data_IF_797996713780
#
_entry.id   IF_797996713780
#
_cell.length_a   1.000
_cell.length_b   1.000
_cell.length_c   1.000
_cell.angle_alpha   90.00
_cell.angle_beta   90.00
_cell.angle_gamma   90.00
#
_symmetry.space_group_name_H-M   'P 1'
#
loop_
_entity.id
_entity.type
_entity.pdbx_description
1 polymer ?
#
# COMPACT_ATOMS: atom_id res chain seq x y z
N UNK A 1 21.40 19.61 9.82
CA UNK A 1 20.29 19.15 8.42
C UNK A 1 20.92 20.10 7.47
N UNK A 2 20.87 19.32 6.37
CA UNK A 2 21.56 20.19 4.96
C UNK A 2 20.24 20.75 4.19
N UNK A 3 20.13 22.21 4.52
CA UNK A 3 19.20 23.24 4.00
C UNK A 3 19.37 22.97 2.55
N UNK A 4 18.10 22.47 1.82
CA UNK A 4 18.05 22.30 0.36
C UNK A 4 17.60 23.70 -0.02
N UNK A 5 17.76 24.42 -1.32
CA UNK A 5 17.40 25.63 -1.23
C UNK A 5 16.05 25.84 -2.12
N UNK A 6 15.45 27.16 -2.11
CA UNK A 6 14.47 27.40 -1.97
C UNK A 6 13.61 26.33 -3.84
N UNK A 7 14.50 26.66 -4.72
CA UNK A 7 14.32 26.09 -5.92
C UNK A 7 14.64 24.76 -5.95
N UNK A 8 15.30 24.25 -5.31
CA UNK A 8 15.40 22.46 -4.49
C UNK A 8 14.07 21.90 -3.92
N UNK A 9 13.46 22.41 -2.57
CA UNK A 9 12.49 22.39 -1.97
C UNK A 9 10.91 22.71 -3.28
N UNK A 10 11.02 23.90 -4.07
CA UNK A 10 9.67 23.37 -4.96
C UNK A 10 10.10 22.76 -5.95
N UNK A 11 11.28 22.17 -6.61
CA UNK A 11 11.52 21.24 -7.48
C UNK A 11 10.95 19.83 -7.00
N UNK A 12 10.89 19.44 -5.74
CA UNK A 12 11.16 18.56 -4.88
C UNK A 12 9.14 18.06 -4.66
N UNK A 13 8.49 19.30 -4.41
CA UNK A 13 7.72 19.83 -4.45
C UNK A 13 6.23 19.50 -5.88
N UNK A 14 6.64 20.26 -6.57
CA UNK A 14 5.85 19.03 -7.73
C UNK A 14 6.37 18.10 -8.27
N UNK A 15 7.41 17.66 -8.06
CA UNK A 15 8.26 16.23 -8.32
C UNK A 15 7.10 15.59 -7.96
N UNK A 16 7.36 15.43 -6.34
CA UNK A 16 5.78 14.23 -5.69
C UNK A 16 4.80 14.40 -5.74
N UNK A 17 4.55 15.93 -6.22
CA UNK A 17 2.44 15.79 -6.64
C UNK A 17 2.63 15.25 -8.33
N UNK A 18 3.69 15.85 -9.34
CA UNK A 18 3.13 15.25 -10.93
C UNK A 18 3.98 13.51 -10.77
N UNK A 19 4.76 12.98 -10.42
CA UNK A 19 5.96 12.30 -10.81
C UNK A 19 7.10 12.44 -12.30
N UNK A 20 6.78 13.63 -12.80
CA UNK A 20 7.61 14.11 -13.85
C UNK A 20 8.74 15.35 -13.32
N UNK A 21 10.09 14.81 -14.14
CA UNK A 21 11.03 15.26 -13.22
C UNK A 21 11.35 16.89 -14.32
N UNK A 22 10.83 16.49 -15.35
CA UNK A 22 10.97 18.00 -16.19
C UNK A 22 9.45 19.07 -16.05
N UNK A 23 8.25 18.51 -15.65
CA UNK A 23 7.36 18.69 -15.43
C UNK A 23 7.71 20.22 -13.49
N UNK A 24 8.59 19.06 -13.40
CA UNK A 24 9.19 19.66 -11.90
C UNK A 24 10.22 20.89 -11.78
N UNK A 25 11.28 20.71 -12.90
CA UNK A 25 12.16 21.71 -13.21
C UNK A 25 11.99 22.77 -13.77
N UNK A 26 10.64 22.59 -14.58
CA UNK A 26 10.05 24.06 -15.69
C UNK A 26 9.29 24.80 -14.40
N UNK A 27 8.75 24.06 -13.43
CA UNK A 27 8.07 24.86 -12.29
C UNK A 27 8.79 25.71 -11.62
N UNK A 28 10.14 25.04 -11.03
CA UNK A 28 10.99 25.50 -9.77
C UNK A 28 11.82 26.27 -10.83
N UNK A 29 12.28 26.01 -12.09
CA UNK A 29 13.35 27.23 -12.20
C UNK A 29 12.88 28.24 -13.36
N UNK A 30 13.78 29.04 -13.84
CA UNK A 30 13.57 29.74 -15.48
C UNK A 30 14.05 28.79 -16.36
N UNK A 31 13.24 28.31 -17.24
CA UNK A 31 13.54 27.41 -18.14
C UNK A 31 12.99 28.68 -19.97
N UNK A 32 12.60 29.72 -19.70
CA UNK A 32 12.01 30.38 -21.09
C UNK A 32 13.42 30.34 -21.82
N UNK A 33 14.51 29.97 -21.92
CA UNK A 33 15.33 29.92 -23.19
C UNK A 33 16.37 28.75 -23.26
N UNK A 34 15.85 27.71 -22.44
CA UNK A 34 16.19 26.23 -22.36
C UNK A 34 15.23 24.98 -23.51
N UNK A 35 16.61 24.58 -24.20
CA UNK A 35 16.19 23.53 -24.77
C UNK A 35 15.12 22.08 -24.38
N UNK A 36 14.56 21.89 -24.44
CA UNK A 36 14.02 20.36 -23.70
C UNK A 36 14.81 19.37 -23.13
N UNK A 37 15.82 19.14 -24.10
CA UNK A 37 16.92 18.00 -23.81
C UNK A 37 17.74 18.34 -22.76
N UNK A 38 17.96 19.81 -22.33
CA UNK A 38 19.04 20.67 -21.23
C UNK A 38 17.72 20.58 -20.19
N UNK A 39 16.30 20.77 -20.29
CA UNK A 39 15.72 20.49 -19.23
C UNK A 39 15.53 19.55 -18.40
N UNK A 40 16.00 18.21 -19.33
CA UNK A 40 15.29 16.81 -19.17
C UNK A 40 16.96 16.38 -18.03
N UNK A 41 17.84 17.03 -18.97
CA UNK A 41 19.29 16.59 -18.36
C UNK A 41 19.43 17.27 -16.99
N UNK A 42 19.13 18.31 -17.07
CA UNK A 42 19.59 19.06 -15.69
C UNK A 42 18.32 18.68 -14.58
N UNK A 43 16.99 18.59 -15.08
CA UNK A 43 16.25 17.73 -14.39
C UNK A 43 16.70 16.39 -13.55
N UNK A 44 17.38 15.46 -14.58
CA UNK A 44 17.79 14.24 -14.03
C UNK A 44 18.52 14.17 -13.23
N UNK A 45 19.60 15.40 -12.91
CA UNK A 45 20.79 15.49 -12.64
C UNK A 45 20.45 15.89 -11.63
N UNK A 46 19.41 16.92 -10.59
CA UNK A 46 18.66 17.31 -10.05
C UNK A 46 18.37 16.42 -8.79
N UNK A 47 17.64 15.18 -9.64
CA UNK A 47 17.09 14.42 -8.91
C UNK A 47 18.06 13.35 -8.15
N UNK A 48 19.00 12.89 -8.95
CA UNK A 48 20.48 12.40 -8.21
C UNK A 48 21.33 12.85 -7.26
N UNK A 49 20.93 14.52 -7.05
CA UNK A 49 21.35 15.23 -6.46
C UNK A 49 21.00 14.51 -4.54
N UNK A 50 22.48 13.99 -3.77
CA UNK A 50 22.14 13.52 -2.33
C UNK A 50 20.56 13.56 -1.69
N UNK A 51 20.94 15.63 -1.63
CA UNK A 51 20.16 16.08 -0.92
C UNK A 51 18.57 16.11 -1.01
N UNK A 52 18.00 16.15 -2.51
CA UNK A 52 17.10 16.11 -3.11
C UNK A 52 16.52 14.83 -3.20
N UNK A 53 17.35 13.69 -3.22
CA UNK A 53 17.20 11.88 -3.03
C UNK A 53 16.65 11.57 -1.85
N UNK A 54 17.18 12.24 -0.61
CA UNK A 54 16.82 11.94 0.49
C UNK A 54 15.82 12.68 0.87
N UNK A 55 15.12 14.14 0.83
CA UNK A 55 14.09 14.63 0.99
C UNK A 55 12.79 14.14 0.46
N UNK A 56 12.88 13.81 -1.07
CA UNK A 56 11.95 12.81 -1.83
C UNK A 56 11.69 11.65 -1.25
N UNK A 57 12.76 11.10 -0.62
CA UNK A 57 13.15 9.52 -0.30
C UNK A 57 11.61 9.45 1.30
N UNK A 58 12.55 10.54 2.07
CA UNK A 58 11.73 10.89 3.59
C UNK A 58 10.70 11.34 3.30
N UNK A 59 9.98 12.21 2.31
CA UNK A 59 8.53 11.94 2.09
C UNK A 59 7.77 11.40 1.97
N UNK A 60 8.35 10.51 0.88
CA UNK A 60 7.41 8.88 0.50
C UNK A 60 7.25 8.51 1.75
N UNK A 61 8.37 7.97 1.92
CA UNK A 61 8.25 6.97 3.20
C UNK A 61 7.12 7.66 4.23
N UNK A 62 7.57 8.56 4.86
CA UNK A 62 6.99 9.21 5.42
C UNK A 62 5.10 9.26 5.38
N UNK A 63 4.82 9.50 4.00
CA UNK A 63 3.55 9.15 3.58
C UNK A 63 3.12 7.65 3.26
N UNK A 64 4.21 6.70 3.20
CA UNK A 64 3.64 5.25 3.01
C UNK A 64 3.23 4.71 4.37
N UNK A 65 4.27 5.20 5.29
CA UNK A 65 3.53 4.96 6.84
C UNK A 65 2.60 5.87 7.52
N UNK A 66 2.05 6.85 6.99
CA UNK A 66 1.15 7.19 6.93
C UNK A 66 -0.40 6.74 6.36
N UNK A 67 -0.14 6.35 4.98
CA UNK A 67 -1.19 5.59 4.58
C UNK A 67 -1.15 4.12 4.99
N UNK A 68 0.09 3.43 5.31
CA UNK A 68 0.05 2.11 5.97
C UNK A 68 -0.82 2.22 7.19
N UNK A 69 -0.45 3.22 8.11
CA UNK A 69 -1.44 3.37 9.66
C UNK A 69 -2.77 3.62 9.24
N UNK A 70 -3.33 4.73 8.68
CA UNK A 70 -4.33 4.71 8.31
C UNK A 70 -5.11 3.45 8.15
N UNK A 71 -4.49 2.32 7.08
CA UNK A 71 -5.17 1.49 6.56
C UNK A 71 -5.14 0.72 7.91
N UNK A 72 -4.03 0.40 8.58
CA UNK A 72 -4.27 -0.27 9.85
C UNK A 72 -5.05 0.06 10.40
N UNK A 73 -5.45 0.98 10.84
CA UNK A 73 -6.70 1.72 11.63
C UNK A 73 -8.18 1.23 11.13
N UNK A 74 -8.40 1.02 9.97
CA UNK A 74 -9.12 0.36 9.13
C UNK A 74 -10.07 -1.18 9.29
N UNK A 75 -8.26 -1.73 8.93
CA UNK A 75 -8.42 -3.32 9.63
C UNK A 75 -9.07 -3.54 11.08
N UNK A 76 -8.16 -2.99 11.73
CA UNK A 76 -8.53 -2.99 13.25
C UNK A 76 -9.98 -2.71 13.55
N UNK A 77 -10.68 -1.67 12.90
CA UNK A 77 -12.16 -1.56 13.13
C UNK A 77 -12.80 -2.47 12.30
N UNK A 78 -12.54 -3.40 10.94
CA UNK A 78 -13.39 -4.16 10.27
C UNK A 78 -13.39 -5.36 11.20
N UNK A 79 -11.91 -5.78 12.30
CA UNK A 79 -11.68 -6.71 12.72
C UNK A 79 -12.93 -6.86 14.14
N UNK A 80 -12.68 -5.20 14.58
CA UNK A 80 -13.98 -4.59 15.82
C UNK A 80 -15.00 -5.35 15.64
N UNK A 81 -15.47 -5.50 14.43
CA UNK A 81 -17.22 -5.43 13.91
C UNK A 81 -17.26 -6.96 14.05
N UNK A 82 -16.38 -8.11 12.72
CA UNK A 82 -16.18 -9.26 13.15
C UNK A 82 -16.68 -10.16 14.75
N UNK A 83 -15.59 -9.23 15.14
CA UNK A 83 -15.60 -10.20 16.83
C UNK A 83 -16.92 -9.83 17.85
N UNK A 84 -17.66 -8.36 17.14
CA UNK A 84 -18.57 -7.76 18.10
C UNK A 84 -19.65 -8.51 18.35
N UNK A 85 -20.44 -9.09 19.83
CA UNK A 85 -21.64 -9.61 19.76
C UNK A 85 -22.82 -8.63 19.04
N UNK A 86 -22.66 -7.40 19.13
CA UNK A 86 -23.54 -6.72 18.88
C UNK A 86 -24.09 -6.71 17.26
N UNK A 87 -23.44 -6.98 16.75
CA UNK A 87 -22.92 -6.95 14.89
C UNK A 87 -23.93 -7.76 14.44
N UNK A 88 -24.03 -7.85 13.39
CA UNK A 88 -25.31 -8.84 12.65
C UNK A 88 -24.15 -10.08 11.44
N UNK A 89 -24.94 -10.74 11.34
CA UNK A 89 -24.30 -11.82 10.07
C UNK A 89 -23.40 -10.96 8.99
N UNK A 90 -24.49 -10.39 8.67
CA UNK A 90 -24.22 -10.02 7.67
C UNK A 90 -23.35 -9.05 7.66
N UNK A 91 -23.47 -7.89 8.42
CA UNK A 91 -22.00 -6.88 8.63
C UNK A 91 -20.82 -7.57 9.00
N UNK A 92 -20.94 -8.71 9.53
CA UNK A 92 -19.35 -9.57 9.75
C UNK A 92 -19.40 -10.28 8.74
N UNK A 93 -19.96 -10.93 7.56
CA UNK A 93 -19.33 -11.08 5.81
C UNK A 93 -19.11 -9.71 5.24
N UNK A 94 -19.76 -9.07 5.77
CA UNK A 94 -18.88 -7.52 4.84
C UNK A 94 -17.67 -7.11 5.21
N UNK A 95 -17.64 -7.11 6.49
CA UNK A 95 -16.47 -6.58 7.15
C UNK A 95 -15.42 -8.04 6.39
N UNK A 96 -15.63 -8.80 6.85
CA UNK A 96 -14.59 -10.12 6.20
C UNK A 96 -14.01 -10.20 4.81
N UNK A 97 -15.03 -9.77 4.28
CA UNK A 97 -15.36 -9.76 2.73
C UNK A 97 -14.09 -8.25 2.26
N UNK A 98 -14.14 -7.16 3.35
CA UNK A 98 -13.69 -5.70 2.67
C UNK A 98 -12.12 -6.01 3.46
N UNK A 99 -11.79 -7.36 4.61
CA UNK A 99 -10.58 -7.26 5.08
C UNK A 99 -9.99 -8.08 4.28
N UNK A 100 -10.37 -9.02 3.27
CA UNK A 100 -9.94 -10.20 2.15
C UNK A 100 -9.59 -9.06 0.75
N UNK A 101 -10.17 -8.30 0.41
CA UNK A 101 -9.47 -7.30 -0.60
C UNK A 101 -8.68 -6.17 -0.51
N UNK A 102 -8.41 -5.72 0.90
CA UNK A 102 -7.66 -5.01 1.19
C UNK A 102 -6.30 -5.83 1.56
N UNK A 103 -6.15 -7.10 2.49
CA UNK A 103 -5.29 -7.85 2.15
C UNK A 103 -4.81 -7.67 0.98
N UNK A 104 -5.76 -8.60 0.11
CA UNK A 104 -4.85 -8.67 -1.24
C UNK A 104 -4.53 -7.83 -2.47
N UNK A 105 -5.12 -6.53 -2.07
CA UNK A 105 -4.63 -5.54 -2.71
C UNK A 105 -3.09 -5.09 -1.86
N UNK A 106 -2.96 -5.63 -0.67
CA UNK A 106 -1.45 -5.01 -0.32
C UNK A 106 -0.56 -6.05 -0.90
N UNK A 107 -0.71 -7.63 -1.06
CA UNK A 107 -0.19 -8.60 -1.65
C UNK A 107 0.15 -8.09 -2.80
N UNK A 108 -0.59 -7.61 -3.81
CA UNK A 108 -0.44 -7.10 -5.78
C UNK A 108 0.26 -6.19 -5.39
N UNK A 109 0.44 -4.58 -4.52
CA UNK A 109 0.91 -3.59 -4.04
C UNK A 109 2.50 -3.65 -3.67
N UNK A 110 2.58 -5.09 -2.91
CA UNK A 110 3.92 -5.51 -2.83
C UNK A 110 4.65 -6.15 -3.90
N UNK A 111 4.33 -6.39 -5.27
CA UNK A 111 4.66 -7.28 -6.31
C UNK A 111 4.42 -9.04 -5.51
N UNK A 112 3.86 -9.52 -4.37
CA UNK A 112 3.78 -10.74 -4.46
C UNK A 112 2.87 -11.34 -5.32
N UNK A 113 3.22 -12.01 -6.27
CA UNK A 113 2.06 -12.76 -7.34
C UNK A 113 1.18 -13.69 -6.12
N UNK A 114 0.25 -13.28 -5.92
CA UNK A 114 -1.04 -13.77 -5.11
C UNK A 114 -1.49 -15.10 -5.98
N UNK A 115 -0.63 -16.04 -6.24
CA UNK A 115 -2.28 -17.06 -6.81
C UNK A 115 -2.85 -17.43 -6.02
N UNK A 116 -3.64 -17.50 -6.93
CA UNK A 116 -5.33 -17.31 -6.45
C UNK A 116 -5.79 -18.91 -6.63
N UNK A 117 -5.11 -19.84 -7.30
CA UNK A 117 -5.18 -21.53 -7.23
C UNK A 117 -4.34 -21.55 -5.84
N UNK A 118 -3.53 -21.03 -5.15
CA UNK A 118 -2.55 -21.66 -4.20
C UNK A 118 -3.17 -21.72 -2.81
N UNK A 119 -4.03 -19.70 -2.71
CA UNK A 119 -4.75 -19.67 -1.43
C UNK A 119 -6.00 -20.41 -2.01
N UNK A 120 -6.54 -20.84 -2.67
CA UNK A 120 -8.37 -21.59 -2.49
C UNK A 120 -7.79 -23.44 -2.39
N UNK A 121 -6.67 -23.48 -2.87
CA UNK A 121 -6.16 -25.09 -2.63
C UNK A 121 -6.17 -25.13 -0.73
N UNK A 122 -5.25 -24.47 -0.61
CA UNK A 122 -4.95 -24.34 0.81
C UNK A 122 -6.12 -24.19 2.33
N UNK A 123 -7.12 -23.25 1.23
CA UNK A 123 -8.35 -23.46 2.89
C UNK A 123 -9.21 -24.37 1.98
N UNK A 124 -9.25 -25.35 0.78
CA UNK A 124 -9.50 -26.55 0.54
C UNK A 124 -9.38 -27.26 1.36
N UNK A 125 -7.63 -27.42 1.64
CA UNK A 125 -7.27 -28.85 2.70
C UNK A 125 -7.35 -28.13 4.02
N UNK A 126 -7.78 -26.90 3.99
CA UNK A 126 -7.42 -26.81 5.91
C UNK A 126 -9.24 -27.50 6.03
N UNK A 127 -9.55 -27.10 5.44
CA UNK A 127 -12.03 -27.32 5.38
C UNK A 127 -11.57 -28.54 5.67
N UNK A 128 -10.98 -29.49 4.67
CA UNK A 128 -11.07 -30.68 4.56
C UNK A 128 -10.68 -31.53 5.86
N UNK A 129 -9.57 -30.82 6.38
CA UNK A 129 -8.80 -31.77 7.28
C UNK A 129 -10.07 -31.68 8.55
N UNK A 130 -10.54 -30.32 8.91
CA UNK A 130 -11.68 -30.37 9.71
C UNK A 130 -12.97 -31.71 9.88
N UNK A 131 -13.24 -31.35 8.61
CA UNK A 131 -14.48 -32.66 8.48
C UNK A 131 -14.03 -34.03 8.67
N UNK A 132 -12.72 -34.49 9.38
CA UNK A 132 -12.22 -35.93 9.26
C UNK A 132 -12.46 -36.26 10.84
N UNK A 133 -12.79 -35.27 11.68
CA UNK A 133 -12.82 -35.48 13.37
C UNK A 133 -14.33 -35.82 13.45
N UNK A 134 -15.23 -36.69 12.58
CA UNK A 134 -16.78 -36.99 13.43
C UNK A 134 -16.41 -38.37 13.74
N UNK A 135 -16.31 -38.17 15.09
CA UNK A 135 -16.40 -39.37 16.44
C UNK A 135 -17.64 -40.13 16.42
N UNK A 136 -17.51 -41.23 15.71
CA UNK A 136 -18.72 -41.86 16.03
C UNK A 136 -19.62 -42.44 17.27
N UNK A 137 -20.48 -41.53 18.01
CA UNK A 137 -21.05 -42.22 18.83
C UNK A 137 -21.17 -43.56 19.06
N UNK A 138 -21.65 -44.47 20.20
CA UNK A 138 -21.74 -45.64 19.94
C UNK A 138 -23.40 -45.46 20.28
N UNK A 139 -24.09 -46.27 19.27
CA UNK A 139 -25.93 -46.61 19.86
C UNK A 139 -25.30 -47.33 20.95
N UNK A 140 -26.21 -46.59 22.25
CA UNK A 140 -26.12 -47.90 23.34
C UNK A 140 -27.82 -48.78 23.20
N UNK A 141 -27.35 -49.76 22.59
CA UNK A 141 -28.87 -50.74 22.35
C UNK A 141 -29.93 -51.11 23.46
N UNK A 142 -30.92 -50.80 23.63
CA UNK A 142 -32.15 -51.59 24.21
C UNK A 142 -32.94 -52.24 23.41
#
# INVERSE_FOLDING_TARGET
MNKLTSKQLEFCKYYLQSGCMTEAYIQAYDTENMKDQTIHNEASKLLKNEKVAEFIESVQKREMLGTFNTRQKYLDKLDDIIDSDDSSMSEKIQAINTVAKLKQWDKRKAGLQVDFQEESDLLQRSLATDIGSFHSYPRKDI
#
